data_IF_455019276927
#
_entry.id   IF_455019276927
#
_cell.length_a   1.000
_cell.length_b   1.000
_cell.length_c   1.000
_cell.angle_alpha   90.00
_cell.angle_beta   90.00
_cell.angle_gamma   90.00
#
_symmetry.space_group_name_H-M   'P 1'
#
loop_
_entity.id
_entity.type
_entity.pdbx_description
1 polymer ?
#
# COMPACT_ATOMS: atom_id res chain seq x y z
N UNK A 1 14.13 -4.43 -20.16
CA UNK A 1 12.95 -4.48 -20.99
C UNK A 1 12.10 -4.94 -19.51
N UNK A 2 12.63 -4.78 -18.09
CA UNK A 2 11.64 -4.79 -16.91
C UNK A 2 11.68 -3.35 -16.28
N UNK A 3 12.47 -2.30 -16.49
CA UNK A 3 12.93 -0.94 -16.17
C UNK A 3 11.66 -0.21 -16.25
N UNK A 4 11.33 -0.55 -17.80
CA UNK A 4 10.13 0.22 -17.69
C UNK A 4 8.88 0.09 -17.02
N UNK A 5 8.69 -0.75 -17.18
CA UNK A 5 7.55 -1.36 -16.10
C UNK A 5 7.94 -0.65 -14.61
N UNK A 6 8.82 -1.20 -14.18
CA UNK A 6 8.82 0.03 -12.81
C UNK A 6 9.06 1.14 -12.52
N UNK A 7 9.14 1.60 -13.92
CA UNK A 7 9.26 3.13 -13.87
C UNK A 7 7.90 3.99 -13.95
N UNK A 8 6.92 3.06 -14.95
CA UNK A 8 5.17 2.81 -15.08
C UNK A 8 4.80 2.81 -13.57
N UNK A 9 4.84 2.03 -12.90
CA UNK A 9 3.93 1.87 -12.07
C UNK A 9 4.98 2.54 -10.47
N UNK A 10 6.20 3.58 -10.58
CA UNK A 10 6.12 4.08 -9.74
C UNK A 10 5.14 4.92 -9.02
N UNK A 11 4.60 5.97 -9.74
CA UNK A 11 3.30 6.60 -9.56
C UNK A 11 2.41 5.93 -8.31
N UNK A 12 2.08 4.03 -8.37
CA UNK A 12 1.54 3.25 -7.85
C UNK A 12 1.60 3.10 -6.62
N UNK A 13 0.77 3.54 -5.63
CA UNK A 13 1.25 3.67 -4.06
C UNK A 13 0.08 3.23 -3.32
N UNK A 14 0.22 2.16 -2.06
CA UNK A 14 -1.06 2.20 -1.24
C UNK A 14 -0.97 2.99 0.56
N UNK A 15 -2.04 3.29 0.52
CA UNK A 15 -1.98 4.63 1.77
C UNK A 15 -3.07 3.97 2.56
N UNK A 16 -2.91 3.97 4.04
CA UNK A 16 -3.54 3.85 5.16
C UNK A 16 -4.07 4.78 5.72
N UNK A 17 -5.37 4.97 5.63
CA UNK A 17 -6.57 6.15 6.70
C UNK A 17 -5.92 5.32 8.08
N UNK A 18 -5.24 5.97 9.01
CA UNK A 18 -5.13 5.59 10.08
C UNK A 18 -6.81 5.80 11.18
N UNK A 19 -7.61 6.70 10.99
CA UNK A 19 -8.47 7.14 11.43
C UNK A 19 -9.83 5.79 11.17
N UNK A 20 -9.52 5.09 9.81
CA UNK A 20 -10.50 3.71 9.34
C UNK A 20 -9.68 2.56 10.12
N UNK A 21 -8.20 2.66 10.21
CA UNK A 21 -7.40 1.44 9.96
C UNK A 21 -7.71 1.08 11.89
N UNK A 22 -8.49 -0.41 12.03
CA UNK A 22 -8.81 -0.82 13.49
C UNK A 22 -8.02 -1.85 13.95
N UNK A 23 -6.25 -1.86 12.94
CA UNK A 23 -5.44 -2.62 13.35
C UNK A 23 -5.31 -3.96 13.40
N UNK A 24 -6.55 -4.29 12.53
CA UNK A 24 -6.69 -6.16 12.22
C UNK A 24 -5.70 -6.91 11.85
N UNK A 25 -4.94 -6.42 11.48
CA UNK A 25 -3.27 -7.00 11.31
C UNK A 25 -3.34 -8.24 10.00
N UNK A 26 -5.11 -8.46 9.34
CA UNK A 26 -5.22 -9.00 7.94
C UNK A 26 -4.28 -8.91 6.84
N UNK A 27 -3.78 -7.17 6.82
CA UNK A 27 -3.11 -6.97 5.42
C UNK A 27 -1.61 -7.57 5.90
N UNK A 28 -1.43 -7.84 6.61
CA UNK A 28 0.57 -8.39 7.15
C UNK A 28 0.09 -9.83 6.72
N UNK A 29 -1.00 -10.92 6.32
CA UNK A 29 -1.08 -12.14 6.10
C UNK A 29 -1.26 -11.97 4.95
N UNK A 30 -1.21 -11.52 3.78
CA UNK A 30 -0.42 -10.92 2.76
C UNK A 30 1.43 -10.86 2.63
N UNK A 31 1.95 -10.74 3.41
CA UNK A 31 3.36 -10.84 3.20
C UNK A 31 3.92 -9.76 2.43
N UNK A 32 3.38 -8.69 2.76
CA UNK A 32 4.15 -7.72 1.51
C UNK A 32 5.26 -6.64 2.62
N UNK A 33 6.53 -7.09 2.45
CA UNK A 33 7.61 -6.17 3.03
C UNK A 33 7.15 -4.79 3.01
N UNK A 34 6.87 -4.03 2.38
CA UNK A 34 6.73 -2.78 2.69
C UNK A 34 5.53 -2.24 4.07
N UNK A 35 4.74 -3.43 4.41
CA UNK A 35 3.84 -3.23 5.36
C UNK A 35 4.59 -3.53 6.83
N UNK A 36 4.16 -2.43 8.01
CA UNK A 36 4.14 -2.64 9.21
C UNK A 36 3.55 -1.91 9.86
N UNK A 37 3.73 -2.10 11.43
CA UNK A 37 2.36 -1.99 12.46
C UNK A 37 3.44 -0.68 13.40
N UNK A 38 2.55 0.08 13.71
CA UNK A 38 2.99 1.42 14.75
C UNK A 38 1.76 1.82 15.11
N UNK A 39 0.89 0.84 15.91
CA UNK A 39 -0.53 1.37 16.47
C UNK A 39 -1.46 0.98 15.76
N UNK A 40 -0.93 1.70 14.54
CA UNK A 40 -2.08 1.48 13.01
C UNK A 40 -1.09 1.23 11.57
N UNK A 41 -1.56 0.22 10.63
CA UNK A 41 -0.61 -0.06 9.80
C UNK A 41 -0.14 0.92 8.96
N UNK A 42 1.25 1.25 8.50
CA UNK A 42 1.92 1.46 7.85
C UNK A 42 2.42 0.79 6.77
N UNK A 43 2.62 1.98 5.71
CA UNK A 43 3.03 1.47 4.23
C UNK A 43 4.13 2.20 3.92
N UNK A 44 5.75 1.98 4.13
CA UNK A 44 6.20 2.66 3.25
C UNK A 44 6.28 2.45 1.54
N UNK A 45 6.31 3.71 1.40
CA UNK A 45 5.98 4.27 -0.14
C UNK A 45 7.04 3.52 -1.04
N UNK A 46 8.25 3.31 -0.48
CA UNK A 46 9.48 3.25 -1.50
C UNK A 46 9.95 1.58 -1.58
N UNK A 47 9.25 0.62 -0.75
CA UNK A 47 8.89 -0.46 -1.45
C UNK A 47 7.62 -0.83 -1.16
N UNK A 48 6.83 0.29 -1.44
CA UNK A 48 5.47 -0.43 -1.66
C UNK A 48 5.24 -0.24 -3.49
N UNK A 49 4.81 -1.06 -4.23
CA UNK A 49 5.38 -1.63 -5.88
C UNK A 49 3.58 -1.50 -6.24
N UNK A 50 2.54 -1.20 -5.53
CA UNK A 50 0.69 -0.81 -6.11
C UNK A 50 0.44 -1.87 -6.41
N UNK A 51 0.86 -3.39 -6.01
CA UNK A 51 0.17 -4.04 -6.17
C UNK A 51 -1.41 -4.17 -5.92
N UNK A 52 -2.22 -3.52 -5.06
CA UNK A 52 -3.40 -3.48 -3.95
C UNK A 52 -3.74 -4.60 -3.64
N UNK A 53 -3.50 -5.90 -2.97
CA UNK A 53 -3.53 -6.94 -2.73
C UNK A 53 -4.08 -6.50 -1.32
N UNK A 54 -3.05 -5.74 -0.44
CA UNK A 54 -3.46 -5.59 0.81
C UNK A 54 -4.49 -4.55 1.43
N UNK A 55 -5.19 -3.64 -0.23
CA UNK A 55 -6.16 -2.79 0.16
C UNK A 55 -7.66 -4.34 -0.36
N UNK A 56 -7.48 -4.72 -0.95
CA UNK A 56 -8.48 -5.94 -1.23
C UNK A 56 -8.88 -7.00 0.04
N UNK A 57 -7.60 -7.44 0.71
CA UNK A 57 -7.97 -7.89 1.91
C UNK A 57 -8.15 -7.02 3.44
N UNK A 58 -8.49 -5.57 3.12
CA UNK A 58 -8.33 -4.84 4.01
C UNK A 58 -10.12 -4.93 4.51
N UNK A 59 -10.82 -5.18 5.70
CA UNK A 59 -12.04 -5.49 5.93
C UNK A 59 -12.58 -4.50 5.88
N UNK A 60 -11.97 -3.07 6.59
CA UNK A 60 -12.51 -1.45 6.84
C UNK A 60 -12.32 -1.10 5.77
N UNK A 61 -11.63 -1.48 4.45
CA UNK A 61 -11.04 -0.38 3.40
C UNK A 61 -10.27 0.87 3.92
N UNK A 62 -9.47 0.87 4.84
CA UNK A 62 -8.55 1.56 5.69
C UNK A 62 -7.60 1.85 4.44
N UNK A 63 -7.60 0.71 3.18
CA UNK A 63 -5.97 0.81 2.74
C UNK A 63 -6.17 1.42 1.84
N UNK A 64 -5.92 2.14 0.40
CA UNK A 64 -6.26 2.54 -1.00
C UNK A 64 -5.32 2.18 -1.60
N UNK A 65 -5.28 1.93 -2.92
CA UNK A 65 -4.35 2.40 -3.98
C UNK A 65 -4.54 4.27 -4.30
N UNK A 66 -3.80 5.08 -4.08
CA UNK A 66 -3.42 6.30 -4.52
C UNK A 66 -2.44 5.80 -5.74
N UNK A 67 -2.93 6.96 -6.71
CA UNK A 67 -2.15 7.68 -7.53
C UNK A 67 -1.57 8.98 -7.61
N UNK A 68 -0.28 8.61 -6.83
CA UNK A 68 0.68 10.37 -6.94
C UNK A 68 0.24 10.82 -8.34
N UNK A 69 -0.03 11.89 -7.95
CA UNK A 69 -0.92 13.54 -9.02
C UNK A 69 0.83 14.33 -8.99
N UNK A 70 1.85 13.48 -8.71
CA UNK A 70 3.48 14.06 -9.14
C UNK A 70 3.63 13.47 -10.21
N UNK A 71 3.71 12.86 -11.75
CA UNK A 71 3.56 12.71 -12.74
C UNK A 71 3.50 13.82 -14.18
N UNK A 72 3.38 15.19 -13.09
CA UNK A 72 4.00 15.90 -14.11
C UNK A 72 5.16 16.94 -13.40
#
# INVERSE_FOLDING_TARGET
>A
MIKDIMKQRAHLKCKVDPMVCISCKYCLDVGCPAISMKGVSVIDKTQCNGCSICSQVCPTGAIQQMEDYNGK
#
